data_IF_187711131245
#
_entry.id   IF_187711131245
#
_cell.length_a   1.000
_cell.length_b   1.000
_cell.length_c   1.000
_cell.angle_alpha   90.00
_cell.angle_beta   90.00
_cell.angle_gamma   90.00
#
_symmetry.space_group_name_H-M   'P 1'
#
loop_
_entity.id
_entity.type
_entity.pdbx_description
1 polymer ?
#
# COMPACT_ATOMS: atom_id res chain seq x y z
N UNK A 1 7.27 -3.54 -18.84
CA UNK A 1 8.61 -3.30 -18.54
C UNK A 1 9.01 -2.32 -17.21
N UNK A 2 8.05 -1.02 -16.78
CA UNK A 2 8.44 -0.50 -15.75
C UNK A 2 9.26 -1.59 -14.42
N UNK A 3 7.79 -2.72 -14.49
CA UNK A 3 8.47 -3.36 -13.23
C UNK A 3 9.88 -3.80 -13.12
N UNK A 4 10.15 -4.59 -14.37
CA UNK A 4 11.32 -5.17 -14.75
C UNK A 4 12.68 -4.54 -14.72
N UNK A 5 11.96 -2.94 -15.37
CA UNK A 5 13.28 -1.81 -15.42
C UNK A 5 13.74 -1.85 -13.81
N UNK A 6 12.54 -1.85 -12.75
CA UNK A 6 12.83 -1.48 -11.64
C UNK A 6 13.49 -2.98 -10.73
N UNK A 7 13.64 -3.96 -11.54
CA UNK A 7 13.67 -5.20 -10.61
C UNK A 7 12.76 -5.31 -9.83
N UNK A 8 11.23 -5.02 -9.94
CA UNK A 8 10.20 -5.57 -9.43
C UNK A 8 9.55 -6.46 -9.78
N UNK A 9 9.40 -8.15 -9.51
CA UNK A 9 8.83 -8.61 -9.74
C UNK A 9 9.65 -9.75 -10.76
N UNK A 10 9.16 -10.90 -11.08
CA UNK A 10 9.95 -11.77 -11.88
C UNK A 10 8.85 -12.09 -13.12
N UNK A 11 9.23 -12.77 -14.67
CA UNK A 11 8.20 -13.30 -15.52
C UNK A 11 7.34 -14.07 -15.31
N UNK A 12 7.10 -14.64 -14.03
CA UNK A 12 5.80 -15.48 -13.05
C UNK A 12 5.21 -14.31 -12.63
N UNK A 13 5.82 -13.32 -11.95
CA UNK A 13 4.72 -12.36 -11.27
C UNK A 13 4.28 -11.26 -12.08
N UNK A 14 4.77 -10.60 -13.21
CA UNK A 14 4.10 -9.65 -13.70
C UNK A 14 2.61 -9.70 -14.04
N UNK A 15 1.88 -10.42 -14.83
CA UNK A 15 1.00 -10.79 -15.08
C UNK A 15 -0.10 -11.01 -13.93
N UNK A 16 0.22 -11.86 -12.88
CA UNK A 16 -0.73 -11.96 -11.20
C UNK A 16 -0.68 -10.51 -11.18
N UNK A 17 0.64 -9.81 -10.83
CA UNK A 17 0.49 -8.60 -10.10
C UNK A 17 -0.41 -7.58 -10.74
N UNK A 18 -0.40 -7.28 -12.61
CA UNK A 18 -1.44 -6.57 -12.91
C UNK A 18 -2.62 -6.81 -13.08
N UNK A 19 -3.18 -8.31 -12.76
CA UNK A 19 -4.57 -8.73 -12.51
C UNK A 19 -5.12 -8.71 -11.26
N UNK A 20 -3.86 -8.58 -10.14
CA UNK A 20 -4.20 -8.67 -8.64
C UNK A 20 -4.83 -7.30 -8.42
N UNK A 21 -4.12 -6.11 -9.26
CA UNK A 21 -3.94 -4.67 -8.89
C UNK A 21 -5.95 -4.55 -9.62
N UNK A 22 -6.29 -4.86 -10.52
CA UNK A 22 -7.45 -4.58 -11.44
C UNK A 22 -8.71 -5.11 -10.35
N UNK A 23 -8.27 -6.93 -10.13
CA UNK A 23 -9.47 -7.28 -9.78
C UNK A 23 -9.88 -6.99 -8.00
N UNK A 24 -9.11 -5.87 -7.60
CA UNK A 24 -9.31 -5.48 -6.47
C UNK A 24 -9.48 -4.19 -6.42
N UNK A 25 -9.86 -3.48 -7.59
CA UNK A 25 -10.46 -2.25 -7.95
C UNK A 25 -9.22 -1.16 -7.92
N UNK A 26 -7.99 -1.52 -7.48
CA UNK A 26 -6.83 -0.74 -7.18
C UNK A 26 -6.88 0.25 -9.03
N UNK A 27 -6.77 -0.44 -9.51
CA UNK A 27 -6.74 0.12 -11.32
C UNK A 27 -7.85 -0.07 -12.44
N UNK A 28 -8.27 0.72 -13.31
CA UNK A 28 -9.16 0.40 -14.25
C UNK A 28 -8.27 0.35 -15.21
N UNK A 29 -8.94 -0.58 -16.58
CA UNK A 29 -8.48 -0.69 -17.53
C UNK A 29 -8.89 -0.18 -18.79
N UNK A 30 -8.42 1.40 -19.03
CA UNK A 30 -9.12 2.03 -19.93
C UNK A 30 -8.13 2.67 -21.37
N UNK A 31 -8.86 2.11 -22.44
CA UNK A 31 -8.11 1.87 -23.88
C UNK A 31 -6.51 1.67 -23.73
N UNK A 32 -6.56 0.77 -22.84
CA UNK A 32 -5.01 -0.15 -23.05
C UNK A 32 -4.35 0.44 -21.94
N UNK A 33 -4.89 1.61 -21.50
CA UNK A 33 -3.88 1.88 -20.33
C UNK A 33 -4.89 1.57 -19.02
N UNK A 34 -3.75 1.73 -18.03
CA UNK A 34 -3.68 1.40 -16.59
C UNK A 34 -4.03 3.25 -15.92
N UNK A 35 -5.04 2.95 -15.38
CA UNK A 35 -6.09 3.79 -14.48
C UNK A 35 -6.20 3.52 -13.35
N UNK A 36 -5.29 4.95 -12.05
CA UNK A 36 -5.95 4.64 -11.05
C UNK A 36 -7.22 4.78 -10.38
N UNK A 37 -7.92 4.05 -9.61
CA UNK A 37 -9.28 4.45 -9.10
C UNK A 37 -8.85 5.71 -7.93
N UNK A 38 -10.14 5.92 -7.22
CA UNK A 38 -9.92 7.30 -6.09
C UNK A 38 -9.75 5.98 -4.87
N UNK A 39 -9.93 4.47 -4.49
CA UNK A 39 -9.87 3.60 -4.04
C UNK A 39 -8.77 3.20 -3.85
N UNK A 40 -7.43 3.01 -5.11
CA UNK A 40 -6.28 2.68 -5.44
C UNK A 40 -5.33 3.74 -5.04
N UNK A 41 -6.34 5.33 -5.27
CA UNK A 41 -5.01 6.64 -4.72
C UNK A 41 -5.16 6.57 -3.50
N UNK A 42 -6.45 6.34 -2.83
CA UNK A 42 -6.54 6.39 -0.93
C UNK A 42 -5.66 5.32 -0.28
N UNK A 43 -6.23 4.40 -1.00
CA UNK A 43 -4.69 3.26 -0.16
C UNK A 43 -3.00 3.64 -0.68
N UNK A 44 -2.86 4.04 -1.60
CA UNK A 44 -1.32 4.02 -1.59
C UNK A 44 -0.92 5.19 -0.85
N UNK A 45 -1.71 6.28 -0.93
CA UNK A 45 -1.56 7.67 0.04
C UNK A 45 -1.67 7.45 1.28
N UNK A 46 -2.36 6.19 2.19
CA UNK A 46 -2.37 5.82 3.30
C UNK A 46 -0.75 5.11 3.66
N UNK A 47 -0.86 4.10 2.15
CA UNK A 47 0.61 3.46 2.54
C UNK A 47 2.05 4.09 2.31
N UNK A 48 1.52 5.19 1.20
CA UNK A 48 3.04 6.20 1.79
C UNK A 48 2.85 7.11 3.17
N UNK A 49 1.99 6.92 3.46
CA UNK A 49 1.95 7.76 4.77
C UNK A 49 2.61 7.32 6.18
N UNK A 50 1.78 5.46 5.88
CA UNK A 50 2.51 4.95 7.33
C UNK A 50 3.40 4.01 7.40
N UNK A 51 3.82 3.36 5.78
CA UNK A 51 5.15 2.85 5.30
C UNK A 51 6.00 3.09 4.52
N UNK A 52 6.38 4.53 4.25
CA UNK A 52 7.01 4.80 2.96
C UNK A 52 8.40 4.29 2.48
N UNK A 53 9.07 3.47 3.51
CA UNK A 53 10.10 2.87 3.95
C UNK A 53 9.68 1.39 2.71
N UNK A 54 8.29 1.04 2.98
CA UNK A 54 8.27 -0.28 2.72
C UNK A 54 7.44 -0.59 0.89
N UNK A 55 6.79 0.82 0.87
CA UNK A 55 6.42 0.88 -0.23
C UNK A 55 7.35 1.79 -1.59
N UNK A 56 8.81 1.65 -0.66
CA UNK A 56 9.39 1.71 -1.65
C UNK A 56 9.88 1.37 -2.91
N UNK A 57 10.08 1.57 -4.49
CA UNK A 57 10.77 0.76 -5.13
C UNK A 57 11.93 0.08 -4.96
N UNK A 58 13.18 0.71 -4.16
CA UNK A 58 14.32 0.22 -4.36
C UNK A 58 14.06 -0.79 -3.41
N UNK A 59 13.84 -0.60 -2.19
CA UNK A 59 13.24 -1.64 -0.87
C UNK A 59 12.47 -2.85 -1.91
N UNK A 60 11.60 -2.58 -2.53
CA UNK A 60 10.63 -3.87 -3.14
C UNK A 60 11.56 -4.57 -3.88
N UNK A 61 12.93 -4.15 -4.86
CA UNK A 61 13.44 -4.83 -5.64
C UNK A 61 14.61 -5.26 -4.47
N UNK A 62 15.32 -4.42 -3.24
CA UNK A 62 16.36 -4.99 -2.65
C UNK A 62 15.60 -6.67 -2.16
N UNK A 63 14.21 -6.67 -1.53
CA UNK A 63 13.58 -7.93 -0.78
C UNK A 63 13.88 -8.93 -2.05
N UNK A 64 13.31 -8.67 -3.13
CA UNK A 64 13.05 -9.53 -4.73
C UNK A 64 14.96 -10.05 -4.74
N UNK A 65 15.93 -8.99 -4.33
CA UNK A 65 17.17 -9.87 -4.56
C UNK A 65 17.35 -10.51 -3.49
N UNK A 66 16.66 -10.63 -2.17
CA UNK A 66 17.00 -11.44 -1.80
C UNK A 66 16.83 -12.88 -1.08
N UNK A 67 15.17 -13.10 -1.87
CA UNK A 67 14.49 -14.11 -2.29
C UNK A 67 15.12 -15.13 -3.43
N UNK A 68 15.69 -13.95 -4.36
CA UNK A 68 16.84 -14.95 -4.93
C UNK A 68 17.67 -15.75 -4.84
N UNK A 69 18.45 -14.55 -3.42
CA UNK A 69 19.70 -15.72 -2.92
C UNK A 69 19.01 -16.78 -2.10
N UNK A 70 17.78 -16.23 -1.08
CA UNK A 70 17.02 -17.83 -0.40
C UNK A 70 16.84 -19.03 -1.91
N UNK A 71 16.85 -18.37 -2.98
CA UNK A 71 16.38 -19.68 -3.60
C UNK A 71 17.73 -20.66 -4.44
N UNK A 72 18.44 -19.78 -4.26
CA UNK A 72 19.64 -19.94 -4.69
C UNK A 72 21.23 -20.94 -3.87
N UNK A 73 20.02 -21.00 -2.47
CA UNK A 73 20.89 -21.10 -1.32
C UNK A 73 22.03 -20.71 -0.51
N UNK A 74 22.27 -19.16 -0.90
CA UNK A 74 23.03 -18.32 -0.14
C UNK A 74 23.08 -17.56 1.01
N UNK A 75 21.82 -17.79 1.33
CA UNK A 75 21.01 -17.10 2.40
C UNK A 75 20.14 -17.85 2.84
N UNK A 76 20.15 -17.98 4.14
CA UNK A 76 19.18 -18.80 5.07
C UNK A 76 17.49 -18.42 5.16
N UNK A 77 16.42 -18.66 5.11
CA UNK A 77 15.53 -17.99 4.21
C UNK A 77 14.97 -17.39 5.98
N UNK A 78 14.89 -18.46 7.17
CA UNK A 78 14.21 -17.70 8.33
C UNK A 78 14.96 -16.16 8.55
N UNK A 79 16.06 -16.39 8.50
CA UNK A 79 17.07 -15.07 8.97
C UNK A 79 16.61 -14.02 8.08
N UNK A 80 16.66 -14.00 6.86
CA UNK A 80 15.60 -12.96 5.79
C UNK A 80 14.38 -12.66 6.14
N UNK A 81 13.52 -13.58 6.39
CA UNK A 81 11.81 -13.30 7.33
C UNK A 81 12.12 -12.56 8.40
N UNK A 82 13.12 -12.87 9.34
CA UNK A 82 13.08 -12.71 10.65
C UNK A 82 13.31 -11.23 10.32
N UNK A 83 14.54 -10.62 9.74
CA UNK A 83 15.39 -9.63 9.62
C UNK A 83 14.47 -8.57 9.24
N UNK A 84 13.23 -9.15 7.85
CA UNK A 84 12.45 -8.08 7.17
C UNK A 84 11.11 -7.69 8.68
N UNK A 85 10.48 -8.63 9.05
CA UNK A 85 10.06 -8.69 10.14
C UNK A 85 10.01 -7.56 11.50
N UNK A 86 11.32 -7.87 11.95
CA UNK A 86 11.57 -6.78 12.96
C UNK A 86 11.17 -5.42 12.92
N UNK A 87 11.93 -4.91 11.61
CA UNK A 87 11.24 -4.14 11.48
C UNK A 87 10.43 -3.08 10.47
N UNK A 88 9.26 -3.90 10.02
CA UNK A 88 8.15 -4.01 9.61
C UNK A 88 7.27 -4.10 11.01
N UNK A 89 7.80 -4.72 12.11
CA UNK A 89 6.67 -4.98 13.35
C UNK A 89 6.87 -3.26 13.76
N UNK A 90 8.18 -2.99 14.51
CA UNK A 90 7.75 -1.59 14.60
C UNK A 90 7.09 -0.70 14.14
N UNK A 91 6.60 -0.22 12.33
CA UNK A 91 6.42 0.43 11.72
C UNK A 91 4.74 -0.20 11.52
N UNK A 92 4.26 -0.96 11.96
CA UNK A 92 2.94 -1.64 12.37
C UNK A 92 2.27 -1.46 13.73
N UNK A 93 3.05 -1.10 14.59
CA UNK A 93 2.71 -0.84 15.68
C UNK A 93 2.50 0.84 16.02
N UNK A 94 3.58 1.55 14.88
CA UNK A 94 3.44 2.73 15.08
C UNK A 94 1.67 3.47 14.13
N UNK A 95 1.65 2.58 12.79
CA UNK A 95 0.96 2.80 12.21
C UNK A 95 -0.63 2.40 12.96
N UNK A 96 -0.61 1.35 13.96
CA UNK A 96 -1.55 1.22 14.71
C UNK A 96 -2.18 2.34 15.82
N UNK A 97 -1.31 2.62 16.64
CA UNK A 97 -1.26 3.84 17.98
C UNK A 97 -1.44 5.08 16.45
N UNK A 98 -1.57 5.75 15.15
CA UNK A 98 -1.87 6.60 14.37
C UNK A 98 -2.71 6.17 14.14
N UNK A 99 -3.89 5.21 13.30
CA UNK A 99 -5.13 4.87 13.25
C UNK A 99 -5.71 4.88 14.27
N UNK A 100 -5.49 4.26 15.89
CA UNK A 100 -6.34 4.90 17.11
C UNK A 100 -6.90 6.24 17.23
N UNK A 101 -5.73 6.72 17.42
CA UNK A 101 -5.50 8.31 17.37
C UNK A 101 -6.66 9.16 16.47
N UNK A 102 -6.30 8.27 15.08
CA UNK A 102 -7.30 9.58 14.35
C UNK A 102 -8.71 8.72 14.25
N UNK A 103 -9.24 7.80 14.72
CA UNK A 103 -10.55 7.16 14.65
C UNK A 103 -11.06 7.83 15.94
N UNK A 104 -10.57 7.97 16.85
CA UNK A 104 -10.72 8.82 18.04
C UNK A 104 -11.29 9.96 17.96
N UNK A 105 -10.06 10.52 17.10
CA UNK A 105 -10.84 12.22 16.25
C UNK A 105 -12.00 12.49 16.15
N UNK A 106 -12.23 11.56 14.64
CA UNK A 106 -13.56 11.31 14.04
C UNK A 106 -14.66 10.97 14.92
N UNK A 107 -14.78 10.65 15.59
CA UNK A 107 -15.88 10.72 16.98
C UNK A 107 -16.09 11.84 17.67
N UNK A 108 -15.30 12.98 17.71
CA UNK A 108 -15.66 13.78 18.69
C UNK A 108 -15.32 15.14 17.50
N UNK A 109 -16.24 15.05 16.70
CA UNK A 109 -17.38 16.22 15.93
C UNK A 109 -18.40 15.36 14.91
N UNK A 110 -19.20 15.46 15.68
CA UNK A 110 -20.77 15.61 15.60
C UNK A 110 -21.18 16.85 15.54
N UNK A 111 -20.87 18.10 15.32
CA UNK A 111 -21.90 18.92 15.80
C UNK A 111 -23.27 18.98 16.06
N UNK A 112 -24.04 18.84 16.84
CA UNK A 112 -25.89 18.92 16.35
C UNK A 112 -26.23 20.50 15.88
N UNK A 113 -26.71 19.94 14.42
CA UNK A 113 -27.29 20.86 13.20
C UNK A 113 -26.78 22.55 13.62
N UNK A 114 -26.69 22.94 12.46
CA UNK A 114 -27.27 24.25 12.01
C UNK A 114 -26.96 24.33 10.29
N UNK A 115 -28.39 24.00 9.43
CA UNK A 115 -27.65 23.73 8.23
C UNK A 115 -27.79 25.88 7.94
N UNK A 116 -26.72 25.71 7.26
CA UNK A 116 -25.99 27.87 6.74
C UNK A 116 -24.46 27.30 6.25
N UNK A 117 -25.22 27.84 4.39
CA UNK A 117 -24.49 27.55 2.86
C UNK A 117 -22.96 27.70 3.69
N UNK A 118 -21.66 26.80 3.70
CA UNK A 118 -20.77 27.35 3.87
C UNK A 118 -20.29 25.76 3.38
N UNK A 119 -19.62 25.62 2.40
CA UNK A 119 -18.63 24.21 1.21
C UNK A 119 -17.77 23.76 2.48
N UNK A 120 -18.96 22.37 2.55
CA UNK A 120 -18.80 21.14 2.96
C UNK A 120 -17.33 20.52 2.20
N UNK A 121 -16.61 20.24 2.42
CA UNK A 121 -15.62 19.03 2.44
C UNK A 121 -16.39 17.64 1.91
N UNK A 122 -16.49 17.30 0.54
CA UNK A 122 -17.01 16.36 0.11
C UNK A 122 -16.08 14.83 0.53
N UNK A 123 -16.97 14.00 1.48
CA UNK A 123 -16.45 13.06 1.95
C UNK A 123 -16.92 11.68 1.10
N UNK A 124 -15.84 11.41 0.25
CA UNK A 124 -16.11 10.23 -0.55
C UNK A 124 -16.14 8.79 0.13
N UNK A 125 -16.98 8.37 0.14
CA UNK A 125 -17.23 7.35 1.29
C UNK A 125 -17.58 6.27 0.18
N UNK A 126 -16.37 4.95 -0.07
CA UNK A 126 -16.81 4.03 -0.97
C UNK A 126 -17.40 2.76 -0.21
N UNK A 127 -18.30 1.75 -0.38
CA UNK A 127 -19.05 0.84 0.05
C UNK A 127 -19.30 -0.12 -0.65
N UNK A 128 -19.20 -1.06 0.02
CA UNK A 128 -19.02 -2.83 -0.57
C UNK A 128 -18.27 -3.41 -1.74
#
# INVERSE_FOLDING_TARGET
>A
KALEENGIGRPSTYAPIITTIIDRGYVEREQKKLKPTLLGRAVDGLMLEQFPHIVDVDFSAEMEKNLDKVESGKTDWHKTVDDFYKGFAASLEQAEKTWKARRSRCRTSLPARSATSAAVPMVIKVGK
#
